data_IF_180406548903
#
_entry.id   IF_180406548903
#
_cell.length_a   1.000
_cell.length_b   1.000
_cell.length_c   1.000
_cell.angle_alpha   90.00
_cell.angle_beta   90.00
_cell.angle_gamma   90.00
#
_symmetry.space_group_name_H-M   'P 1'
#
loop_
_entity.id
_entity.type
_entity.pdbx_description
1 polymer ?
#
# COMPACT_ATOMS: atom_id res chain seq x y z
N UNK A 1 -20.58 -0.41 15.03
CA UNK A 1 -19.22 0.71 14.20
C UNK A 1 -19.03 -0.44 13.86
N UNK A 2 -19.29 -0.33 12.33
CA UNK A 2 -18.75 -1.25 11.55
C UNK A 2 -17.73 -1.06 11.06
N UNK A 3 -16.96 -2.19 10.73
CA UNK A 3 -15.59 -1.68 10.03
C UNK A 3 -15.47 -3.06 9.18
N UNK A 4 -15.54 -2.07 7.70
CA UNK A 4 -15.59 -2.84 6.64
C UNK A 4 -14.04 -3.15 6.29
N UNK A 5 -13.04 -4.04 6.32
CA UNK A 5 -12.24 -4.64 6.03
C UNK A 5 -12.08 -5.22 5.09
N UNK A 6 -12.21 -4.66 3.54
CA UNK A 6 -11.89 -5.32 2.45
C UNK A 6 -10.72 -6.65 2.27
N UNK A 7 -11.32 -7.66 3.05
CA UNK A 7 -10.36 -8.84 2.94
C UNK A 7 -10.10 -8.80 1.46
N UNK A 8 -8.89 -9.22 0.70
CA UNK A 8 -8.72 -9.34 -0.40
C UNK A 8 -8.88 -10.76 -1.05
N UNK A 9 -9.88 -10.67 -0.60
CA UNK A 9 -10.38 -12.78 -1.25
C UNK A 9 -9.89 -13.24 -2.70
N UNK A 10 -8.61 -13.82 -2.58
CA UNK A 10 -8.60 -14.60 -4.15
C UNK A 10 -9.10 -16.13 -3.49
N UNK A 11 -10.58 -16.02 -4.88
CA UNK A 11 -11.19 -17.41 -4.66
C UNK A 11 -10.78 -17.90 -5.73
N UNK A 12 -10.08 -19.29 -5.95
CA UNK A 12 -9.80 -19.93 -6.32
C UNK A 12 -10.83 -21.27 -7.40
N UNK A 13 -11.27 -21.04 -8.28
CA UNK A 13 -12.50 -21.59 -8.62
C UNK A 13 -11.75 -22.77 -9.58
N UNK A 14 -12.07 -24.01 -9.31
CA UNK A 14 -11.57 -25.10 -9.86
C UNK A 14 -10.39 -25.60 -10.80
N UNK A 15 -10.06 -26.70 -10.21
CA UNK A 15 -8.90 -27.37 -10.66
C UNK A 15 -9.56 -28.72 -10.59
N UNK A 16 -9.85 -29.33 -12.05
CA UNK A 16 -9.76 -30.82 -12.21
C UNK A 16 -8.41 -31.52 -11.76
N UNK A 17 -7.56 -31.87 -10.85
CA UNK A 17 -6.70 -32.96 -10.38
C UNK A 17 -6.93 -33.92 -11.08
N UNK A 18 -6.24 -34.66 -11.36
CA UNK A 18 -6.72 -36.21 -12.23
C UNK A 18 -5.59 -37.17 -10.57
N UNK A 19 -5.40 -36.73 -9.78
CA UNK A 19 -4.74 -37.62 -8.87
C UNK A 19 -4.76 -37.46 -7.18
N UNK A 20 -5.07 -38.41 -6.46
CA UNK A 20 -4.78 -38.27 -5.62
C UNK A 20 -6.64 -38.17 -3.93
N UNK A 21 -7.81 -39.05 -4.81
CA UNK A 21 -8.74 -39.10 -4.16
C UNK A 21 -8.80 -39.12 -2.08
N UNK A 22 -9.87 -38.20 -1.73
CA UNK A 22 -10.17 -38.25 -0.29
C UNK A 22 -8.07 -37.80 0.43
N UNK A 23 -7.67 -37.69 -0.06
CA UNK A 23 -6.28 -36.76 0.88
C UNK A 23 -6.63 -35.52 0.40
N UNK A 24 -5.97 -34.94 2.23
CA UNK A 24 -6.32 -33.44 2.08
C UNK A 24 -5.08 -32.88 1.60
N UNK A 25 -5.26 -31.78 0.38
CA UNK A 25 -4.19 -30.94 -0.29
C UNK A 25 -4.21 -29.95 0.51
N UNK A 26 -2.42 -29.13 0.65
CA UNK A 26 -2.39 -28.33 1.46
C UNK A 26 -2.19 -27.28 0.27
N UNK A 27 -3.34 -25.95 -0.03
CA UNK A 27 -2.99 -24.89 -0.78
C UNK A 27 -2.19 -23.80 -0.15
N UNK A 28 -1.17 -23.96 -0.74
CA UNK A 28 0.59 -22.57 -0.21
C UNK A 28 -0.28 -21.26 -1.25
N UNK A 29 -0.34 -19.85 -1.17
CA UNK A 29 -0.58 -18.96 -1.43
C UNK A 29 0.71 -18.28 -1.56
N UNK A 30 1.40 -17.46 -2.56
CA UNK A 30 2.46 -17.01 -2.30
C UNK A 30 2.21 -15.20 -2.90
N UNK A 31 2.94 -14.26 -2.55
CA UNK A 31 3.08 -12.69 -3.13
C UNK A 31 3.32 -13.30 -4.99
N UNK A 32 3.17 -11.80 -5.64
CA UNK A 32 3.59 -11.99 -6.69
C UNK A 32 5.69 -11.99 -6.79
N UNK A 33 6.03 -11.65 -5.75
CA UNK A 33 7.62 -12.04 -5.38
C UNK A 33 8.04 -13.05 -5.75
N UNK A 34 7.34 -14.39 -5.30
CA UNK A 34 7.56 -15.76 -4.97
C UNK A 34 8.18 -16.55 -3.77
N UNK A 35 8.35 -14.92 -2.95
CA UNK A 35 9.51 -15.20 -2.21
C UNK A 35 8.10 -15.23 -0.61
N UNK A 36 7.50 -14.00 -0.43
CA UNK A 36 6.21 -13.86 0.48
C UNK A 36 5.40 -14.35 0.88
N UNK A 37 5.19 -15.05 1.69
CA UNK A 37 3.86 -16.46 1.56
C UNK A 37 2.89 -15.69 2.64
N UNK A 38 1.75 -16.09 1.87
CA UNK A 38 0.35 -15.29 2.30
C UNK A 38 -0.17 -16.51 3.08
N UNK A 39 -0.25 -17.19 3.07
CA UNK A 39 -0.90 -18.55 3.49
C UNK A 39 -0.96 -19.76 3.58
N UNK A 40 -1.61 -20.90 4.01
CA UNK A 40 -1.62 -22.23 3.59
C UNK A 40 -3.18 -22.61 4.27
N UNK A 41 -4.42 -23.49 3.39
CA UNK A 41 -5.32 -23.81 3.95
C UNK A 41 -4.98 -25.14 2.91
N UNK A 42 -5.93 -25.76 3.75
CA UNK A 42 -6.17 -27.68 3.64
C UNK A 42 -7.40 -27.88 2.84
N UNK A 43 -7.73 -28.17 2.12
CA UNK A 43 -9.31 -28.60 1.63
C UNK A 43 -9.05 -30.39 1.03
N UNK A 44 -10.34 -31.17 1.14
CA UNK A 44 -10.26 -32.51 0.74
C UNK A 44 -11.61 -32.50 -0.67
N UNK A 45 -10.54 -32.27 -1.97
CA UNK A 45 -11.10 -32.44 -2.67
C UNK A 45 -12.19 -33.75 -3.49
N UNK A 46 -13.43 -34.18 -3.20
CA UNK A 46 -14.29 -34.80 -3.53
C UNK A 46 -14.79 -34.51 -4.82
N UNK A 47 -14.89 -35.34 -5.67
CA UNK A 47 -15.22 -35.54 -7.11
C UNK A 47 -17.06 -35.80 -6.99
N UNK A 48 -17.68 -35.62 -6.05
CA UNK A 48 -19.05 -35.55 -6.21
C UNK A 48 -19.28 -33.69 -6.55
N UNK A 49 -18.47 -33.43 -7.69
CA UNK A 49 -19.54 -31.66 -8.45
C UNK A 49 -19.50 -30.66 -6.95
N UNK A 50 -18.45 -31.29 -6.12
CA UNK A 50 -18.21 -30.12 -4.69
C UNK A 50 -17.75 -28.89 -5.42
N UNK A 51 -18.08 -27.54 -5.48
CA UNK A 51 -17.56 -26.40 -5.31
C UNK A 51 -17.10 -25.70 -4.25
N UNK A 52 -15.79 -26.61 -4.02
CA UNK A 52 -14.94 -25.86 -2.79
C UNK A 52 -14.40 -24.07 -3.05
N UNK A 53 -14.51 -23.49 -2.56
CA UNK A 53 -14.18 -22.20 -2.24
C UNK A 53 -13.01 -22.06 -1.24
N UNK A 54 -11.81 -21.48 -1.71
CA UNK A 54 -10.90 -21.16 -0.47
C UNK A 54 -10.56 -19.70 -0.70
N UNK A 55 -10.45 -19.19 0.47
CA UNK A 55 -10.44 -17.57 0.51
C UNK A 55 -9.06 -17.71 1.44
N UNK A 56 -8.32 -16.69 0.74
CA UNK A 56 -6.66 -16.35 1.35
C UNK A 56 -7.06 -15.38 1.80
N UNK A 57 -6.47 -14.61 2.50
CA UNK A 57 -5.90 -13.33 3.10
C UNK A 57 -4.72 -13.01 2.64
N UNK A 58 -4.35 -11.80 1.72
CA UNK A 58 -2.66 -11.89 1.23
C UNK A 58 -2.39 -10.47 1.70
N UNK A 59 -3.07 -9.82 2.39
CA UNK A 59 -2.48 -8.75 2.56
C UNK A 59 -1.20 -8.26 3.11
N UNK A 60 -0.67 -9.25 3.73
CA UNK A 60 0.94 -9.46 3.83
C UNK A 60 1.75 -9.16 2.61
N UNK A 61 1.05 -9.27 1.48
CA UNK A 61 1.87 -9.14 -0.13
C UNK A 61 2.03 -7.62 -0.26
N UNK A 62 0.97 -6.75 0.41
CA UNK A 62 0.89 -5.44 0.08
C UNK A 62 1.82 -4.31 0.30
N UNK A 63 3.18 -4.90 1.69
CA UNK A 63 4.26 -4.38 2.63
C UNK A 63 5.06 -4.07 2.25
N UNK A 64 5.05 -3.81 0.99
CA UNK A 64 6.19 -2.73 0.02
C UNK A 64 6.21 -1.35 -0.06
N UNK A 65 6.64 -1.12 0.45
CA UNK A 65 6.91 0.48 0.62
C UNK A 65 6.36 1.64 -0.16
N UNK A 66 5.12 2.32 -0.16
CA UNK A 66 4.31 2.64 -0.93
C UNK A 66 5.21 4.15 -1.53
N UNK A 67 5.67 4.54 -0.99
CA UNK A 67 6.94 5.80 -1.39
C UNK A 67 8.32 5.86 -0.96
N UNK A 68 9.20 5.56 -2.13
CA UNK A 68 10.70 5.87 -1.87
C UNK A 68 11.23 7.28 -2.75
N UNK A 69 12.19 7.60 -1.44
CA UNK A 69 12.89 8.57 -2.22
C UNK A 69 14.59 8.68 -1.71
N UNK A 70 14.69 8.63 -3.08
CA UNK A 70 16.02 8.87 -3.34
C UNK A 70 16.77 9.91 -3.50
N UNK A 71 18.00 10.29 -2.60
CA UNK A 71 18.57 11.58 -3.05
C UNK A 71 19.50 10.76 -4.37
N UNK A 72 19.61 11.88 -5.04
CA UNK A 72 20.58 11.83 -6.63
C UNK A 72 21.43 12.82 -6.71
N UNK A 73 22.40 12.96 -6.37
CA UNK A 73 22.98 14.64 -6.08
C UNK A 73 22.23 15.81 -5.87
N UNK A 74 21.94 16.65 -6.37
CA UNK A 74 20.97 17.67 -6.08
C UNK A 74 19.49 17.71 -6.25
N UNK A 75 18.92 16.59 -6.45
CA UNK A 75 18.21 16.40 -6.77
C UNK A 75 17.45 14.54 -6.14
N UNK A 76 16.34 14.83 -5.61
CA UNK A 76 15.58 13.24 -5.46
C UNK A 76 15.11 12.54 -6.04
N UNK A 77 14.73 11.65 -6.74
CA UNK A 77 14.22 10.57 -7.06
C UNK A 77 13.04 10.13 -6.17
N UNK A 78 11.89 10.79 -6.00
CA UNK A 78 10.63 10.54 -5.75
C UNK A 78 9.65 9.27 -6.39
N UNK A 79 9.70 7.63 -6.22
CA UNK A 79 8.79 6.94 -6.75
C UNK A 79 7.70 6.48 -6.15
N UNK A 80 6.78 6.58 -5.99
CA UNK A 80 5.19 5.99 -5.80
C UNK A 80 5.24 4.82 -6.44
N UNK A 81 4.83 3.45 -5.58
CA UNK A 81 4.44 2.05 -5.64
C UNK A 81 2.87 2.46 -5.74
N UNK A 82 2.02 2.07 -7.28
CA UNK A 82 0.88 2.18 -7.29
C UNK A 82 0.48 0.81 -7.10
N UNK A 83 -0.33 0.51 -6.20
CA UNK A 83 -1.05 -1.13 -6.57
C UNK A 83 -2.21 -0.53 -7.01
N UNK A 84 -2.89 -1.22 -8.25
CA UNK A 84 -4.43 -1.44 -8.00
C UNK A 84 -4.83 -2.76 -8.26
N UNK A 85 -6.14 -2.50 -7.77
CA UNK A 85 -7.18 -3.90 -7.62
C UNK A 85 -8.47 -3.44 -8.07
N UNK A 86 -8.42 -4.74 -9.26
CA UNK A 86 -10.03 -4.75 -9.62
C UNK A 86 -9.77 -3.30 -10.89
N UNK A 87 -9.75 -2.39 -10.70
CA UNK A 87 -9.94 -1.31 -11.81
C UNK A 87 -8.90 -1.77 -13.31
N UNK A 88 -9.52 -1.19 -14.32
CA UNK A 88 -8.84 -0.65 -15.85
C UNK A 88 -9.17 0.51 -16.17
N UNK A 89 -8.03 1.51 -15.99
CA UNK A 89 -8.47 2.83 -16.67
C UNK A 89 -7.28 3.40 -17.04
N UNK A 90 -7.90 4.00 -17.72
CA UNK A 90 -6.70 4.81 -18.76
C UNK A 90 -6.86 6.48 -18.11
N UNK A 91 -5.46 7.07 -18.17
CA UNK A 91 -5.00 7.97 -18.27
C UNK A 91 -5.49 8.60 -16.44
N UNK A 92 -4.80 7.94 -15.22
CA UNK A 92 -5.47 8.05 -14.14
C UNK A 92 -4.74 8.78 -13.85
N UNK A 93 -4.44 10.35 -12.84
CA UNK A 93 -3.75 11.34 -12.79
C UNK A 93 -2.74 10.97 -11.20
N UNK A 94 -1.48 10.95 -11.07
CA UNK A 94 -0.93 11.22 -10.18
C UNK A 94 -0.79 12.13 -9.50
N UNK A 95 -0.62 12.63 -8.74
CA UNK A 95 -0.09 13.89 -8.89
C UNK A 95 0.75 14.22 -7.14
N UNK A 96 1.66 15.10 -7.44
CA UNK A 96 2.98 15.16 -6.66
C UNK A 96 2.81 16.34 -6.21
N UNK A 97 2.94 16.52 -4.43
CA UNK A 97 2.99 18.04 -4.13
C UNK A 97 3.94 18.13 -3.23
N UNK A 98 5.04 19.22 -2.87
CA UNK A 98 6.25 19.30 -2.00
C UNK A 98 5.22 20.08 -1.18
N UNK A 99 5.66 19.87 -0.17
CA UNK A 99 4.73 21.14 0.99
C UNK A 99 6.28 21.60 1.77
N UNK A 100 5.95 22.61 2.37
CA UNK A 100 6.94 23.05 3.12
C UNK A 100 6.27 23.56 4.50
N UNK A 101 7.08 22.47 5.96
CA UNK A 101 6.32 22.29 6.96
C UNK A 101 6.09 23.55 7.74
N UNK A 102 6.79 24.36 7.52
CA UNK A 102 6.33 25.90 8.22
C UNK A 102 5.52 26.88 7.90
N UNK A 103 5.03 26.73 6.41
CA UNK A 103 4.36 27.58 5.67
C UNK A 103 3.31 27.00 4.88
N UNK A 104 3.03 25.56 5.51
CA UNK A 104 1.82 24.47 4.66
C UNK A 104 1.73 25.10 3.04
N UNK A 105 2.40 25.78 2.78
CA UNK A 105 2.46 26.24 0.85
C UNK A 105 3.28 24.97 0.47
N UNK A 106 2.49 24.77 -0.88
CA UNK A 106 2.85 24.26 -2.03
C UNK A 106 4.35 24.60 -2.76
N UNK A 107 5.34 23.59 -2.20
CA UNK A 107 6.90 24.18 -2.78
C UNK A 107 6.98 23.59 -4.57
N UNK A 108 6.27 22.27 -4.55
CA UNK A 108 6.61 21.93 -6.03
C UNK A 108 5.41 21.38 -6.44
N UNK A 109 4.82 21.21 -7.76
CA UNK A 109 4.11 20.42 -8.29
C UNK A 109 4.21 19.58 -9.19
N UNK A 110 3.99 17.93 -9.39
CA UNK A 110 4.09 17.67 -10.98
C UNK A 110 3.00 16.71 -10.88
N UNK A 111 2.41 16.49 -12.08
CA UNK A 111 1.47 15.23 -12.10
C UNK A 111 1.62 14.14 -13.60
N UNK A 112 1.08 13.21 -13.06
CA UNK A 112 1.82 12.14 -14.43
C UNK A 112 0.21 11.23 -14.89
N UNK A 113 0.30 11.31 -15.91
CA UNK A 113 -0.95 10.47 -16.10
C UNK A 113 -0.52 9.02 -16.22
N UNK A 114 -1.23 7.85 -15.82
CA UNK A 114 -0.83 6.35 -15.95
C UNK A 114 -2.16 5.90 -16.45
N UNK A 115 -1.50 4.39 -17.28
CA UNK A 115 -2.74 3.45 -17.38
C UNK A 115 -2.61 2.52 -16.67
N UNK A 116 -3.94 2.46 -15.52
CA UNK A 116 -4.14 1.31 -14.86
C UNK A 116 -4.72 0.00 -15.29
N UNK A 117 -4.09 -1.29 -15.36
CA UNK A 117 -4.79 -2.18 -15.23
C UNK A 117 -5.03 -3.26 -14.05
N UNK A 118 -5.90 -4.11 -14.61
CA UNK A 118 -6.44 -4.91 -13.20
C UNK A 118 -5.17 -5.78 -12.85
N UNK A 119 -4.97 -5.65 -11.32
CA UNK A 119 -4.23 -6.18 -10.28
C UNK A 119 -2.47 -5.89 -11.10
N UNK A 120 -2.05 -4.97 -11.09
CA UNK A 120 -1.30 -4.39 -11.76
C UNK A 120 -0.32 -3.80 -10.09
N UNK A 121 0.92 -3.75 -10.39
CA UNK A 121 1.88 -2.48 -9.62
C UNK A 121 3.04 -1.69 -10.62
N UNK A 122 2.50 -0.58 -10.32
CA UNK A 122 3.68 0.27 -11.40
C UNK A 122 4.29 1.35 -10.47
N UNK A 123 5.41 1.62 -10.78
CA UNK A 123 5.82 2.60 -10.06
C UNK A 123 6.28 3.74 -10.88
N UNK A 124 5.28 4.67 -10.23
CA UNK A 124 5.88 6.22 -10.91
C UNK A 124 6.55 7.23 -10.34
N UNK A 125 7.35 7.80 -10.77
CA UNK A 125 8.25 8.77 -10.56
C UNK A 125 8.59 10.36 -10.80
N UNK A 126 8.83 10.97 -10.08
CA UNK A 126 9.41 12.30 -10.27
C UNK A 126 10.73 13.30 -9.99
N UNK A 127 11.69 13.51 -10.48
CA UNK A 127 12.88 14.16 -10.09
C UNK A 127 12.50 15.37 -9.61
N UNK A 128 12.80 15.46 -8.18
CA UNK A 128 12.88 16.77 -7.34
C UNK A 128 13.76 17.48 -7.02
N UNK A 129 13.96 19.11 -6.89
CA UNK A 129 14.85 19.29 -5.32
C UNK A 129 13.76 19.29 -3.85
N UNK A 130 14.26 18.39 -3.48
CA UNK A 130 13.97 18.38 -2.03
C UNK A 130 14.60 19.07 -0.68
N UNK A 131 15.62 20.13 -1.19
CA UNK A 131 15.82 21.01 -0.02
C UNK A 131 15.12 22.04 0.62
N UNK A 132 13.97 22.42 -0.27
CA UNK A 132 13.20 23.05 0.00
C UNK A 132 11.64 22.87 0.58
N UNK A 133 11.53 21.27 0.23
CA UNK A 133 10.51 20.71 0.68
C UNK A 133 10.88 19.61 1.79
N UNK A 134 9.37 20.12 2.75
CA UNK A 134 9.76 18.99 3.65
C UNK A 134 8.61 17.59 4.00
N UNK A 135 8.04 17.74 3.21
CA UNK A 135 7.10 16.69 2.19
C UNK A 135 6.86 16.85 1.46
N UNK A 136 6.29 15.25 0.89
CA UNK A 136 5.87 14.91 -0.38
C UNK A 136 4.50 14.33 0.35
N UNK A 137 3.14 15.05 -0.55
CA UNK A 137 1.88 14.31 -0.55
C UNK A 137 1.84 13.94 -2.42
N UNK A 138 1.58 12.67 -2.03
CA UNK A 138 1.30 11.95 -3.44
C UNK A 138 -0.76 11.78 -3.44
N UNK A 139 -1.44 12.29 -4.67
CA UNK A 139 -2.70 11.88 -4.54
C UNK A 139 -3.04 11.11 -6.05
N UNK A 140 -3.44 9.75 -6.13
CA UNK A 140 -4.08 8.92 -7.63
C UNK A 140 -5.63 9.59 -7.27
N UNK A 141 -5.69 9.42 -8.38
CA UNK A 141 -6.74 9.82 -9.50
C UNK A 141 -7.81 10.62 -8.00
N UNK A 142 -6.88 11.99 -8.39
CA UNK A 142 -8.11 12.92 -7.67
C UNK A 142 -8.97 13.57 -7.99
N UNK A 143 -9.26 13.34 -9.60
CA UNK A 143 -10.12 13.70 -10.86
C UNK A 143 -11.25 12.72 -10.86
N UNK A 144 -11.53 11.68 -10.10
CA UNK A 144 -12.50 10.43 -9.83
C UNK A 144 -12.52 9.63 -10.90
N UNK A 145 -12.01 9.43 -11.80
CA UNK A 145 -11.84 8.82 -13.26
C UNK A 145 -12.41 7.44 -12.78
N UNK A 146 -12.22 6.51 -11.87
CA UNK A 146 -12.09 5.44 -11.45
C UNK A 146 -13.23 5.20 -10.12
N UNK A 147 -14.70 4.63 -10.61
CA UNK A 147 -15.34 4.68 -9.62
C UNK A 147 -14.71 3.52 -8.53
N UNK A 148 -14.46 4.01 -7.25
CA UNK A 148 -13.62 3.47 -6.09
C UNK A 148 -14.61 3.66 -4.98
N UNK A 149 -14.78 2.50 -3.80
CA UNK A 149 -15.70 1.97 -2.67
C UNK A 149 -14.83 2.69 -1.62
N UNK A 150 -13.37 2.81 -1.73
CA UNK A 150 -13.07 3.74 -0.71
C UNK A 150 -11.62 4.60 -1.41
N UNK A 151 -11.56 5.68 -1.15
CA UNK A 151 -10.87 6.34 -1.59
C UNK A 151 -9.78 7.13 -0.38
N UNK A 152 -9.81 6.71 0.69
CA UNK A 152 -8.71 6.92 1.66
C UNK A 152 -7.31 6.57 1.89
N UNK A 153 -7.37 5.50 0.79
CA UNK A 153 -5.82 5.21 0.44
C UNK A 153 -5.33 5.99 -0.63
N UNK A 154 -5.99 6.41 -1.40
CA UNK A 154 -5.20 7.03 -2.47
C UNK A 154 -4.21 8.28 -2.58
N UNK A 155 -4.29 8.38 -0.91
CA UNK A 155 -3.83 9.33 -0.72
C UNK A 155 -2.40 9.22 0.35
N UNK A 156 -0.92 9.46 0.50
CA UNK A 156 -0.26 9.57 0.57
C UNK A 156 0.35 10.79 1.09
N UNK A 157 1.16 11.10 2.60
CA UNK A 157 2.23 11.61 2.89
C UNK A 157 3.50 11.47 3.60
N UNK A 158 4.38 11.54 2.78
CA UNK A 158 5.75 11.29 3.76
C UNK A 158 6.88 12.38 3.79
N UNK A 159 7.91 12.09 5.11
CA UNK A 159 8.57 13.70 5.04
C UNK A 159 9.81 13.00 3.53
N UNK A 160 10.45 14.14 3.44
CA UNK A 160 11.10 14.22 2.36
C UNK A 160 12.92 13.99 3.11
N UNK A 161 13.33 14.27 4.51
CA UNK A 161 14.28 13.61 5.55
C UNK A 161 13.94 12.42 5.67
N UNK A 162 15.19 12.04 5.62
CA UNK A 162 15.14 10.76 6.58
C UNK A 162 14.81 10.80 8.26
N UNK A 163 14.37 9.38 8.59
CA UNK A 163 13.75 10.08 9.46
C UNK A 163 14.54 9.92 10.97
N UNK A 164 14.43 10.63 12.08
CA UNK A 164 15.19 11.08 12.87
C UNK A 164 14.95 9.94 13.94
N UNK A 165 16.50 9.11 14.27
CA UNK A 165 16.20 7.75 15.85
C UNK A 165 16.29 8.74 16.80
N UNK A 166 15.11 8.52 17.22
CA UNK A 166 14.59 9.18 18.92
C UNK A 166 13.74 8.14 19.37
N UNK A 167 13.11 8.50 20.56
CA UNK A 167 12.98 7.88 21.54
C UNK A 167 11.06 8.24 21.89
N UNK A 168 10.13 7.90 21.74
CA UNK A 168 8.73 8.49 21.34
C UNK A 168 8.01 8.26 23.01
N UNK A 169 8.26 9.22 23.82
CA UNK A 169 7.27 9.13 24.94
C UNK A 169 6.25 10.10 25.40
N UNK A 170 5.19 9.58 25.02
CA UNK A 170 3.95 10.49 24.95
C UNK A 170 3.20 9.71 26.43
N UNK A 171 2.64 11.09 27.27
CA UNK A 171 2.04 10.77 28.44
C UNK A 171 0.74 11.75 28.31
N UNK A 172 -0.56 11.33 27.89
CA UNK A 172 -1.40 12.19 28.27
C UNK A 172 -2.96 11.14 29.37
N UNK A 173 -4.25 12.16 29.81
CA UNK A 173 -4.56 11.74 30.55
C UNK A 173 -5.85 11.27 29.19
N UNK A 174 -5.91 11.03 28.17
CA UNK A 174 -7.27 10.59 27.09
C UNK A 174 -5.76 9.59 26.34
N UNK A 175 -6.00 8.03 26.31
CA UNK A 175 -5.06 7.10 25.46
C UNK A 175 -5.36 7.56 24.01
N UNK A 176 -6.25 7.89 23.40
CA UNK A 176 -6.82 8.38 22.13
C UNK A 176 -5.83 9.56 21.66
N UNK A 177 -5.57 10.44 22.29
CA UNK A 177 -4.89 12.20 22.08
C UNK A 177 -3.49 11.01 22.17
N UNK A 178 -2.71 10.09 22.68
CA UNK A 178 -1.74 9.73 22.96
C UNK A 178 -1.24 8.75 22.17
N UNK A 179 -2.13 8.14 21.72
CA UNK A 179 -1.80 7.12 19.97
C UNK A 179 -2.25 7.95 18.85
N UNK A 180 -2.71 9.31 19.29
CA UNK A 180 -2.93 10.54 17.85
C UNK A 180 -1.54 11.22 18.01
N UNK A 181 -1.46 11.70 18.44
CA UNK A 181 0.31 12.28 18.92
C UNK A 181 1.63 11.33 19.04
N UNK A 182 1.37 9.93 19.24
CA UNK A 182 2.68 8.92 18.80
C UNK A 182 2.43 8.48 17.03
N UNK A 183 1.32 8.14 16.57
CA UNK A 183 1.06 8.39 14.97
C UNK A 183 1.69 9.55 14.05
N UNK A 184 1.50 10.54 14.70
CA UNK A 184 1.96 11.75 14.14
C UNK A 184 3.27 12.01 14.02
N UNK A 185 4.07 11.73 15.08
CA UNK A 185 5.40 11.78 15.52
C UNK A 185 6.27 10.81 14.94
N UNK A 186 5.47 9.43 15.01
CA UNK A 186 6.39 8.13 14.21
C UNK A 186 6.32 8.60 12.49
N UNK A 187 5.93 9.36 12.12
CA UNK A 187 5.86 10.19 10.66
C UNK A 187 7.69 10.39 9.99
N UNK A 188 8.07 10.88 11.31
CA UNK A 188 9.32 11.72 11.68
C UNK A 188 10.27 10.97 12.58
N UNK A 189 9.74 9.92 13.15
CA UNK A 189 10.89 9.66 13.82
C UNK A 189 11.00 8.00 13.89
N UNK A 190 12.25 7.53 13.39
CA UNK A 190 12.14 5.93 13.83
C UNK A 190 12.41 5.42 14.83
N UNK A 191 11.45 4.95 15.37
CA UNK A 191 11.49 4.05 17.02
C UNK A 191 13.02 4.08 17.18
N UNK A 192 13.72 3.91 18.21
CA UNK A 192 14.82 3.07 18.47
C UNK A 192 14.27 2.06 19.88
N UNK A 193 14.70 0.89 19.17
CA UNK A 193 14.16 -0.28 19.92
C UNK A 193 15.53 -0.56 21.12
N UNK A 194 15.31 -0.47 21.99
CA UNK A 194 16.80 -0.64 23.16
C UNK A 194 17.47 -2.30 23.11
#
# INVERSE_FOLDING_TARGET
MITTQYHKQISIKAFNWLDNFGSSKNINVKCNDNATFCGTKSSTIDNNNDYDSLSFDCSICINKTDVTIRSNGSRSNITALITVEKVNENNVVVDFRGLNSQTGKTTQNESKRINVAQYVNQNVSVLWDTNVTDFVSITVDFTKIVAETDESNNYIKKSTRPPIKAYIEVTTDYSVLENTIKNFLGQYVQEATL
#
